data_IF_560387102317
#
_entry.id   IF_560387102317
#
_cell.length_a   1.000
_cell.length_b   1.000
_cell.length_c   1.000
_cell.angle_alpha   90.00
_cell.angle_beta   90.00
_cell.angle_gamma   90.00
#
_symmetry.space_group_name_H-M   'P 1'
#
loop_
_entity.id
_entity.type
_entity.pdbx_description
1 polymer ?
#
# COMPACT_ATOMS: atom_id res chain seq x y z
N UNK A 1 -5.01 -5.20 -11.29
CA UNK A 1 -4.25 -5.23 -10.61
C UNK A 1 -3.77 -3.81 -10.02
N UNK A 2 -2.74 -4.01 -9.06
CA UNK A 2 -2.34 -2.82 -8.26
C UNK A 2 -1.39 -2.17 -8.83
N UNK A 3 -1.95 -1.15 -9.64
CA UNK A 3 -0.56 -0.66 -10.78
C UNK A 3 -0.38 0.95 -10.46
N UNK A 4 -1.24 1.67 -9.42
CA UNK A 4 -1.36 3.05 -8.50
C UNK A 4 -0.49 2.70 -7.54
N UNK A 5 -1.10 1.66 -7.12
CA UNK A 5 -0.26 1.77 -5.36
C UNK A 5 0.89 0.97 -5.50
N UNK A 6 1.34 0.06 -6.66
CA UNK A 6 2.61 -0.97 -6.59
C UNK A 6 3.87 0.31 -6.06
N UNK A 7 4.05 1.79 -6.58
CA UNK A 7 5.23 2.45 -6.35
C UNK A 7 5.42 2.69 -5.15
N UNK A 8 4.54 2.87 -4.33
CA UNK A 8 4.56 2.64 -2.62
C UNK A 8 4.81 2.10 -2.26
N UNK A 9 4.41 1.03 -2.52
CA UNK A 9 4.10 -0.56 -1.68
C UNK A 9 5.30 -1.41 -2.20
N UNK A 10 5.67 -1.15 -3.13
CA UNK A 10 7.57 -1.50 -3.77
C UNK A 10 8.53 -1.33 -3.30
N UNK A 11 8.55 -0.18 -3.00
CA UNK A 11 9.73 1.01 -2.04
C UNK A 11 9.66 0.40 -0.67
N UNK A 12 8.08 0.43 0.15
CA UNK A 12 8.13 -0.55 1.00
C UNK A 12 8.36 -2.08 1.62
N UNK A 13 7.91 -2.56 0.72
CA UNK A 13 8.37 -4.04 0.96
C UNK A 13 9.64 -4.81 -0.18
N UNK A 14 10.01 -4.08 -0.79
CA UNK A 14 10.94 -4.90 -1.98
C UNK A 14 10.28 -5.32 -3.05
N UNK A 15 11.08 -5.32 -4.29
CA UNK A 15 10.73 -6.24 -5.61
C UNK A 15 9.99 -7.22 -5.34
N UNK A 16 10.98 -8.33 -4.75
CA UNK A 16 10.86 -9.83 -4.88
C UNK A 16 9.49 -9.97 -3.30
N UNK A 17 9.01 -9.14 -2.40
CA UNK A 17 7.70 -8.96 -1.59
C UNK A 17 6.38 -8.27 -2.77
N UNK A 18 6.98 -7.38 -2.85
CA UNK A 18 5.73 -7.07 -3.92
C UNK A 18 5.48 -8.18 -5.10
N UNK A 19 6.30 -8.97 -5.91
CA UNK A 19 6.11 -9.58 -6.58
C UNK A 19 5.30 -10.81 -6.59
N UNK A 20 5.18 -11.14 -5.17
CA UNK A 20 4.64 -12.10 -5.08
C UNK A 20 3.44 -12.02 -4.37
N UNK A 21 3.24 -10.20 -4.06
CA UNK A 21 1.62 -9.56 -3.27
C UNK A 21 0.97 -10.25 -5.01
N UNK A 22 1.78 -9.43 -6.29
CA UNK A 22 0.93 -9.09 -7.25
C UNK A 22 0.30 -10.06 -8.10
N UNK A 23 1.22 -11.53 -8.37
CA UNK A 23 1.39 -12.60 -8.89
C UNK A 23 0.65 -13.60 -8.46
N UNK A 24 0.34 -13.77 -6.95
CA UNK A 24 -0.31 -14.64 -6.16
C UNK A 24 -1.79 -13.76 -5.54
N UNK A 25 -2.73 -13.10 -6.29
CA UNK A 25 -3.92 -12.23 -5.38
C UNK A 25 -4.79 -13.54 -5.02
N UNK A 26 -4.63 -14.86 -4.75
CA UNK A 26 -5.18 -15.61 -4.21
C UNK A 26 -4.60 -16.05 -2.79
N UNK A 27 -3.82 -15.49 -2.33
CA UNK A 27 -2.97 -15.82 -1.33
C UNK A 27 -2.71 -14.60 -0.13
N UNK A 28 -3.44 -15.10 0.89
CA UNK A 28 -3.89 -13.78 1.84
C UNK A 28 -2.64 -13.78 2.64
N UNK A 29 -1.98 -12.75 3.14
CA UNK A 29 -0.85 -12.39 3.73
C UNK A 29 -1.75 -11.76 5.19
N UNK A 30 -1.43 -12.57 5.97
CA UNK A 30 -0.84 -12.34 7.76
C UNK A 30 -0.44 -11.36 7.88
N UNK A 31 -0.62 -10.52 9.20
CA UNK A 31 0.12 -9.33 9.73
C UNK A 31 1.39 -9.68 9.80
N UNK A 32 1.69 -10.35 10.67
CA UNK A 32 3.07 -11.47 10.87
C UNK A 32 3.51 -11.38 9.68
N UNK A 33 3.01 -11.90 8.06
CA UNK A 33 3.98 -11.51 6.90
C UNK A 33 3.94 -9.91 6.60
N UNK A 34 3.33 -9.42 6.79
CA UNK A 34 3.22 -7.95 6.81
C UNK A 34 4.01 -7.52 7.46
N UNK A 35 4.76 -7.41 8.95
CA UNK A 35 5.52 -6.99 9.89
C UNK A 35 6.91 -7.69 9.45
N UNK A 36 6.90 -8.49 9.11
CA UNK A 36 8.35 -9.33 8.94
C UNK A 36 9.24 -8.67 6.96
N UNK A 37 8.16 -8.12 6.17
CA UNK A 37 8.36 -7.69 4.98
C UNK A 37 8.54 -5.84 4.86
N UNK A 38 8.28 -5.31 6.13
CA UNK A 38 8.11 -4.02 6.60
C UNK A 38 6.99 -3.06 5.67
N UNK A 39 5.89 -3.47 5.64
CA UNK A 39 4.59 -2.95 5.26
C UNK A 39 4.02 -2.67 6.53
N UNK A 40 4.33 -3.09 7.39
CA UNK A 40 4.12 -2.62 8.86
C UNK A 40 4.60 -2.20 9.78
N UNK A 41 4.77 -1.17 10.56
CA UNK A 41 6.41 -0.67 11.81
C UNK A 41 5.54 -1.73 12.93
N UNK A 42 4.78 -1.78 13.12
CA UNK A 42 4.53 -3.08 14.25
C UNK A 42 2.66 -3.43 14.37
N UNK A 43 2.29 -4.00 15.20
CA UNK A 43 1.14 -4.55 15.11
C UNK A 43 0.45 -4.51 16.47
N UNK A 44 -0.56 -4.32 16.58
CA UNK A 44 -1.39 -4.21 18.18
C UNK A 44 -2.42 -5.32 18.23
N UNK A 45 -2.89 -5.88 19.54
CA UNK A 45 -4.14 -6.81 19.74
C UNK A 45 -5.40 -6.04 19.38
N UNK A 46 -5.16 -4.90 19.77
CA UNK A 46 -6.38 -4.26 19.87
C UNK A 46 -6.73 -2.96 19.30
N UNK A 47 -7.44 -2.30 18.52
CA UNK A 47 -7.88 -1.05 18.05
C UNK A 47 -7.47 0.47 18.68
N UNK A 48 -7.52 -0.25 20.43
CA UNK A 48 -6.89 1.21 21.33
C UNK A 48 -5.55 1.31 21.80
N UNK A 49 -5.13 -0.18 22.04
CA UNK A 49 -4.05 0.01 21.50
C UNK A 49 -2.86 0.33 20.30
N UNK A 50 -3.04 0.27 18.88
CA UNK A 50 -3.35 0.89 17.75
C UNK A 50 -3.13 2.64 18.69
N UNK A 51 -4.24 3.18 18.47
CA UNK A 51 -4.56 4.31 18.66
C UNK A 51 -3.60 4.92 19.82
N UNK A 52 -3.32 4.60 21.13
CA UNK A 52 -2.65 4.75 21.78
C UNK A 52 -0.90 5.14 21.73
N UNK A 53 -0.35 4.20 20.55
CA UNK A 53 0.96 3.66 20.08
C UNK A 53 0.98 5.18 19.22
N UNK A 54 0.04 5.26 18.11
CA UNK A 54 -0.11 6.34 16.96
C UNK A 54 0.24 7.71 17.90
N UNK A 55 -0.79 7.85 18.83
CA UNK A 55 -0.69 9.39 19.88
C UNK A 55 0.63 9.44 20.49
N UNK A 56 1.22 8.38 21.30
CA UNK A 56 2.46 8.38 21.28
C UNK A 56 3.21 8.93 20.56
N UNK A 57 3.49 8.41 19.61
CA UNK A 57 4.48 8.36 18.35
C UNK A 57 4.65 9.63 17.93
N UNK A 58 3.12 10.25 17.40
CA UNK A 58 2.87 11.93 17.42
C UNK A 58 3.27 12.49 18.21
N UNK A 59 3.52 12.32 19.68
CA UNK A 59 3.98 13.11 20.83
C UNK A 59 5.54 13.18 21.20
N UNK A 60 6.26 12.17 20.47
CA UNK A 60 7.78 12.16 20.55
C UNK A 60 8.11 12.99 19.44
N UNK A 61 6.79 12.87 18.32
CA UNK A 61 8.28 13.57 17.14
C UNK A 61 7.85 14.53 16.96
N UNK A 62 6.48 15.69 17.74
CA UNK A 62 6.62 17.03 17.99
C UNK A 62 7.36 17.27 19.48
N UNK A 63 8.45 16.66 19.85
CA UNK A 63 9.56 17.24 20.43
C UNK A 63 10.91 17.24 19.51
N UNK A 64 10.85 17.15 18.78
CA UNK A 64 12.22 17.36 17.63
C UNK A 64 12.38 18.05 16.78
N UNK A 65 13.25 18.82 16.87
CA UNK A 65 13.41 20.62 15.40
C UNK A 65 12.60 19.80 14.23
N UNK A 66 11.59 20.92 13.90
CA UNK A 66 10.98 20.72 12.79
C UNK A 66 11.59 20.83 11.44
N UNK A 67 12.24 21.83 11.47
CA UNK A 67 13.58 21.78 10.59
C UNK A 67 14.26 20.49 10.01
N UNK A 68 14.91 19.48 10.77
CA UNK A 68 15.15 18.18 11.06
C UNK A 68 14.45 17.82 10.22
N UNK A 69 13.62 17.41 10.72
CA UNK A 69 12.59 16.52 10.51
C UNK A 69 11.86 17.21 9.25
N UNK A 70 11.57 17.80 8.69
CA UNK A 70 11.42 18.30 7.09
C UNK A 70 12.85 18.25 6.39
N UNK A 71 14.04 18.16 6.45
CA UNK A 71 14.95 17.33 5.55
C UNK A 71 15.36 15.94 5.70
N UNK A 72 15.08 15.51 7.36
CA UNK A 72 14.96 13.98 7.04
C UNK A 72 14.16 13.51 5.83
N UNK A 73 12.50 14.16 6.24
CA UNK A 73 11.45 13.43 5.43
C UNK A 73 11.90 14.06 3.71
N UNK A 74 12.39 15.37 3.39
CA UNK A 74 13.01 15.10 1.68
C UNK A 74 14.06 14.20 1.24
N UNK A 75 14.62 13.91 2.42
CA UNK A 75 16.44 12.82 1.82
C UNK A 75 15.39 11.43 2.07
N UNK A 76 14.37 11.61 3.07
CA UNK A 76 13.53 9.67 2.82
C UNK A 76 12.95 9.79 1.33
N UNK A 77 12.12 11.07 0.71
CA UNK A 77 11.50 10.73 -0.53
C UNK A 77 12.04 11.19 -1.86
N UNK A 78 13.51 11.28 -1.65
CA UNK A 78 14.43 11.01 -2.62
C UNK A 78 14.27 9.75 -4.07
N UNK A 79 14.19 10.53 -5.34
CA UNK A 79 14.15 9.37 -6.05
C UNK A 79 12.46 9.27 -6.32
N UNK A 80 11.42 9.84 -5.59
CA UNK A 80 9.95 9.87 -6.26
C UNK A 80 9.40 11.13 -6.63
N UNK A 81 10.55 11.91 -6.98
CA UNK A 81 10.22 13.25 -8.08
C UNK A 81 9.07 12.91 -9.46
N UNK A 82 9.50 11.95 -9.60
CA UNK A 82 8.57 11.76 -10.84
C UNK A 82 7.76 10.95 -10.76
N UNK A 83 6.84 10.65 -9.30
CA UNK A 83 5.70 9.96 -9.07
C UNK A 83 4.47 10.62 -9.75
N UNK A 84 4.22 11.83 -9.72
CA UNK A 84 3.02 12.43 -9.93
C UNK A 84 2.95 11.76 -11.48
N UNK A 85 3.65 12.09 -12.67
CA UNK A 85 3.69 11.60 -13.63
C UNK A 85 3.25 10.14 -13.45
N UNK A 86 4.43 9.09 -12.88
CA UNK A 86 4.02 8.01 -13.22
C UNK A 86 2.68 7.29 -12.69
N UNK A 87 2.16 7.96 -11.90
CA UNK A 87 0.65 7.71 -10.81
C UNK A 87 -0.32 7.95 -11.68
N UNK A 88 0.02 9.08 -13.01
CA UNK A 88 -1.06 9.24 -14.27
C UNK A 88 -1.50 7.66 -14.90
N UNK A 89 0.17 7.91 -15.58
CA UNK A 89 0.64 6.31 -16.29
C UNK A 89 -0.05 5.41 -16.02
N UNK A 90 -0.01 4.73 -14.68
CA UNK A 90 -0.51 3.77 -14.16
C UNK A 90 -2.06 4.16 -13.60
N UNK A 91 -2.18 4.72 -13.15
CA UNK A 91 -3.95 4.96 -13.15
C UNK A 91 -4.68 4.87 -14.73
N UNK A 92 -4.27 5.32 -15.88
CA UNK A 92 -4.43 5.05 -17.03
C UNK A 92 -4.47 3.80 -17.68
N UNK A 93 -3.67 2.44 -16.85
CA UNK A 93 -3.37 1.44 -17.25
C UNK A 93 -4.48 0.73 -16.77
N UNK A 94 -4.85 1.04 -15.40
CA UNK A 94 -5.79 0.84 -14.25
C UNK A 94 -7.18 0.71 -15.12
N UNK A 95 -7.40 1.90 -15.52
CA UNK A 95 -8.72 2.62 -16.13
C UNK A 95 -9.02 1.67 -17.32
N UNK A 96 -8.09 1.67 -18.26
CA UNK A 96 -7.95 0.78 -19.45
C UNK A 96 -8.52 -0.44 -19.50
N UNK A 97 -7.66 -1.34 -18.05
CA UNK A 97 -7.64 -2.97 -18.35
C UNK A 97 -9.05 -3.24 -17.22
N UNK A 98 -9.92 -1.97 -16.34
CA UNK A 98 -10.76 -2.11 -15.50
C UNK A 98 -12.20 -2.59 -16.90
N UNK A 99 -12.14 -1.79 -18.47
CA UNK A 99 -12.96 -2.23 -18.90
C UNK A 99 -12.66 -2.87 -20.06
N UNK A 100 -11.79 -3.68 -20.08
CA UNK A 100 -11.35 -4.74 -20.51
C UNK A 100 -12.78 -6.16 -20.59
N UNK A 101 -12.63 -6.74 -22.05
CA UNK A 101 -14.23 -7.61 -21.34
C UNK A 101 -13.74 -8.67 -20.53
N UNK A 102 -12.07 -9.35 -20.50
CA UNK A 102 -12.12 -10.28 -19.57
C UNK A 102 -12.81 -9.70 -18.06
N UNK A 103 -12.16 -8.58 -17.36
CA UNK A 103 -12.36 -7.97 -15.82
C UNK A 103 -14.06 -7.34 -16.41
N UNK A 104 -14.89 -7.11 -17.05
CA UNK A 104 -16.07 -7.31 -17.12
C UNK A 104 -16.92 -8.25 -16.95
N UNK A 105 -16.19 -9.48 -17.50
CA UNK A 105 -16.82 -10.77 -17.32
C UNK A 105 -16.17 -11.27 -15.66
N UNK A 106 -15.07 -10.84 -15.54
CA UNK A 106 -15.04 -11.72 -13.89
C UNK A 106 -16.39 -10.61 -12.85
N UNK A 107 -16.35 -9.40 -12.94
CA UNK A 107 -16.69 -8.54 -12.31
C UNK A 107 -17.96 -8.94 -12.16
N UNK A 108 -18.87 -9.62 -13.50
CA UNK A 108 -20.02 -10.04 -13.42
C UNK A 108 -20.58 -11.79 -12.69
N UNK A 109 -19.62 -12.38 -12.97
CA UNK A 109 -18.98 -13.97 -12.73
C UNK A 109 -18.88 -13.75 -10.70
N UNK A 110 -18.38 -12.51 -10.04
CA UNK A 110 -18.22 -12.19 -8.88
C UNK A 110 -19.21 -11.93 -8.21
N UNK A 111 -20.57 -11.08 -8.78
CA UNK A 111 -21.40 -10.41 -8.52
C UNK A 111 -22.25 -11.46 -8.49
N UNK A 112 -22.77 -12.55 -9.40
CA UNK A 112 -23.58 -13.68 -9.33
C UNK A 112 -23.83 -14.76 -7.98
N UNK A 113 -22.11 -14.86 -7.97
CA UNK A 113 -22.14 -15.44 -6.95
C UNK A 113 -22.44 -15.08 -5.53
N UNK A 114 -21.89 -13.76 -5.35
CA UNK A 114 -22.58 -12.89 -3.94
C UNK A 114 -24.55 -13.07 -3.75
N UNK A 115 -24.83 -12.53 -5.04
CA UNK A 115 -26.57 -12.90 -5.09
C UNK A 115 -26.50 -14.48 -4.69
N UNK A 116 -26.10 -15.62 -4.73
CA UNK A 116 -26.54 -16.87 -4.15
C UNK A 116 -25.94 -17.17 -2.33
N UNK A 117 -25.48 -16.11 -2.08
CA UNK A 117 -25.26 -16.09 -0.40
C UNK A 117 -26.29 -15.26 0.20
#
# INVERSE_FOLDING_TARGET
>A
GPFVVCTAVERKVGNAAFGLMTFTPATWRDTKWCLDRGLYAAVYPTVPQVDQAVDDHAQELAKYSPEAMAELKRILWTGTEHWDKLLEERAAISGRLVLSEFTLKAIAKFKDQAAKK
#
